data_IF_512274189958
#
_entry.id   IF_512274189958
#
_cell.length_a   1.000
_cell.length_b   1.000
_cell.length_c   1.000
_cell.angle_alpha   90.00
_cell.angle_beta   90.00
_cell.angle_gamma   90.00
#
_symmetry.space_group_name_H-M   'P 1'
#
loop_
_entity.id
_entity.type
_entity.pdbx_description
1 polymer ?
#
# COMPACT_ATOMS: atom_id res chain seq x y z
N UNK A 1 -26.34 -14.70 -9.23
CA UNK A 1 -25.06 -13.93 -9.15
C UNK A 1 -24.48 -14.04 -9.73
N UNK A 2 -23.80 -12.91 -10.73
CA UNK A 2 -23.14 -12.88 -11.86
C UNK A 2 -22.42 -11.88 -11.72
N UNK A 3 -21.16 -11.27 -10.97
CA UNK A 3 -19.98 -11.24 -11.43
C UNK A 3 -18.80 -11.83 -11.11
N UNK A 4 -18.64 -12.62 -11.67
CA UNK A 4 -17.37 -13.74 -11.48
C UNK A 4 -16.10 -12.69 -12.48
N UNK A 5 -15.58 -12.59 -11.19
CA UNK A 5 -14.05 -11.60 -11.60
C UNK A 5 -12.99 -12.12 -12.65
N UNK A 6 -13.36 -12.54 -13.91
CA UNK A 6 -12.79 -13.00 -14.85
C UNK A 6 -11.15 -13.02 -15.18
N UNK A 7 -10.17 -12.27 -14.26
CA UNK A 7 -9.16 -12.05 -14.48
C UNK A 7 -8.63 -12.33 -12.94
N UNK A 8 -9.22 -12.62 -11.80
CA UNK A 8 -8.73 -13.22 -10.33
C UNK A 8 -8.06 -14.74 -10.78
N UNK A 9 -6.57 -15.14 -10.11
CA UNK A 9 -6.33 -16.16 -10.21
C UNK A 9 -5.54 -16.06 -8.81
N UNK A 10 -5.82 -17.64 -8.46
CA UNK A 10 -5.60 -18.62 -7.32
C UNK A 10 -3.59 -18.80 -6.90
N UNK A 11 -2.93 -18.42 -8.18
CA UNK A 11 -1.78 -18.35 -7.83
C UNK A 11 -0.95 -18.01 -6.83
N UNK A 12 -0.15 -18.68 -5.93
CA UNK A 12 0.48 -17.98 -4.84
C UNK A 12 0.92 -17.32 -5.46
N UNK A 13 1.29 -16.34 -4.74
CA UNK A 13 2.01 -15.22 -4.10
C UNK A 13 2.49 -14.69 -2.86
N UNK A 14 3.77 -14.09 -2.37
CA UNK A 14 4.51 -14.14 -1.09
C UNK A 14 5.39 -12.88 -0.87
N UNK A 15 5.02 -11.99 0.02
CA UNK A 15 5.92 -10.85 0.25
C UNK A 15 7.29 -10.66 0.15
N UNK A 16 7.77 -10.34 -0.42
CA UNK A 16 9.50 -9.87 -0.21
C UNK A 16 9.99 -9.96 0.93
N UNK A 17 11.47 -10.08 1.11
CA UNK A 17 11.70 -10.27 2.59
C UNK A 17 12.29 -8.61 2.47
N UNK A 18 12.98 -7.81 2.09
CA UNK A 18 12.88 -6.09 2.03
C UNK A 18 12.21 -5.80 0.14
N UNK A 19 11.62 -4.73 0.85
CA UNK A 19 11.65 -3.72 -0.27
C UNK A 19 12.07 -2.43 -0.75
N UNK A 20 13.03 -2.25 -1.23
CA UNK A 20 14.39 -1.83 -1.65
C UNK A 20 14.71 -1.54 -0.27
N UNK A 21 15.30 -0.39 0.19
CA UNK A 21 15.75 -0.05 1.51
C UNK A 21 14.99 -0.63 2.97
N UNK A 22 13.38 -0.96 2.82
CA UNK A 22 12.93 -1.26 3.87
C UNK A 22 12.75 -2.80 4.33
N UNK A 23 12.88 -3.53 5.63
CA UNK A 23 12.54 -4.24 5.92
C UNK A 23 10.94 -4.87 6.42
N UNK A 24 10.79 -6.07 6.10
CA UNK A 24 9.07 -6.58 6.88
C UNK A 24 9.38 -5.92 8.34
N UNK A 25 8.26 -5.37 8.78
CA UNK A 25 8.19 -4.74 10.02
C UNK A 25 8.79 -5.57 11.48
N UNK A 26 8.52 -7.10 11.44
CA UNK A 26 9.25 -7.46 12.82
C UNK A 26 10.63 -7.93 12.47
N UNK A 27 10.98 -7.47 11.43
CA UNK A 27 13.01 -7.39 11.24
C UNK A 27 13.58 -6.47 11.60
N UNK A 28 12.83 -5.26 11.47
CA UNK A 28 13.75 -3.94 12.12
C UNK A 28 14.74 -4.24 13.12
N UNK A 29 15.83 -3.63 13.33
CA UNK A 29 16.36 -3.51 14.20
C UNK A 29 15.75 -2.88 15.89
N UNK A 30 15.64 -1.96 15.76
CA UNK A 30 14.61 -1.39 17.08
C UNK A 30 13.55 -2.32 17.82
N UNK A 31 13.03 -3.73 17.16
CA UNK A 31 12.54 -4.94 17.54
C UNK A 31 13.32 -5.94 18.07
N UNK A 32 14.58 -5.72 18.15
CA UNK A 32 15.31 -6.80 18.50
C UNK A 32 15.95 -6.94 19.66
N UNK A 33 16.34 -6.47 20.30
CA UNK A 33 17.02 -6.31 22.08
C UNK A 33 15.77 -5.88 22.94
N UNK A 34 14.90 -5.64 22.83
CA UNK A 34 13.64 -5.59 24.13
C UNK A 34 12.27 -6.83 23.93
N UNK A 35 11.91 -7.85 24.65
CA UNK A 35 10.71 -8.30 24.61
C UNK A 35 9.54 -7.63 24.27
N UNK A 36 9.19 -6.45 24.89
CA UNK A 36 8.02 -5.50 23.96
C UNK A 36 8.21 -5.02 22.35
N UNK A 37 8.95 -5.26 22.00
CA UNK A 37 9.76 -5.16 20.75
C UNK A 37 9.12 -6.32 19.72
N UNK A 38 9.21 -7.46 20.73
CA UNK A 38 9.09 -8.59 19.84
C UNK A 38 7.76 -8.88 20.16
N UNK A 39 7.07 -8.47 21.31
CA UNK A 39 5.57 -8.54 20.84
C UNK A 39 4.58 -7.88 20.10
N UNK A 40 5.20 -6.65 20.09
CA UNK A 40 4.58 -5.44 18.83
C UNK A 40 4.91 -6.45 17.49
N UNK A 41 6.19 -6.77 17.52
CA UNK A 41 6.53 -7.22 15.86
C UNK A 41 5.58 -8.75 15.84
N UNK A 42 5.58 -9.33 16.69
CA UNK A 42 4.42 -10.33 16.55
C UNK A 42 3.10 -10.61 16.13
N UNK A 43 2.53 -8.93 17.13
CA UNK A 43 1.06 -8.48 16.70
C UNK A 43 0.78 -7.80 14.99
N UNK A 44 1.84 -7.61 14.82
CA UNK A 44 1.61 -7.01 13.43
C UNK A 44 1.97 -8.20 12.26
N UNK A 45 2.82 -9.29 12.97
CA UNK A 45 2.45 -10.18 11.96
C UNK A 45 1.46 -10.93 11.76
N UNK A 46 0.70 -11.15 12.81
CA UNK A 46 -0.50 -11.65 12.87
C UNK A 46 -1.39 -10.83 12.08
N UNK A 47 -1.60 -9.32 12.66
CA UNK A 47 -1.91 -8.48 11.33
C UNK A 47 -2.09 -8.57 10.29
N UNK A 48 -1.26 -8.69 9.52
CA UNK A 48 -0.67 -8.65 8.13
C UNK A 48 -1.05 -10.26 7.57
N UNK A 49 -1.23 -11.51 8.23
CA UNK A 49 -1.57 -12.69 7.79
C UNK A 49 -3.33 -12.56 8.19
N UNK A 50 -4.04 -11.72 8.75
CA UNK A 50 -5.36 -11.71 9.11
C UNK A 50 -5.76 -10.57 7.96
N UNK A 51 -5.41 -9.97 7.31
CA UNK A 51 -5.50 -9.02 6.35
C UNK A 51 -4.99 -9.29 5.09
N UNK A 52 -4.38 -10.20 4.77
CA UNK A 52 -3.97 -11.34 3.63
C UNK A 52 -4.91 -11.83 3.24
N UNK A 53 -5.52 -12.96 4.51
CA UNK A 53 -6.98 -13.58 4.22
C UNK A 53 -7.93 -12.90 3.96
N UNK A 54 -8.08 -11.55 4.88
CA UNK A 54 -8.99 -10.68 3.99
C UNK A 54 -9.05 -10.27 2.75
N UNK A 55 -8.04 -9.86 2.20
CA UNK A 55 -7.39 -9.09 1.15
C UNK A 55 -8.02 -10.14 -0.20
N UNK A 56 -7.74 -11.25 0.28
CA UNK A 56 -7.83 -12.47 -0.63
C UNK A 56 -9.30 -13.16 -0.65
N UNK A 57 -9.68 -12.93 0.37
CA UNK A 57 -11.36 -13.52 0.26
C UNK A 57 -12.30 -12.14 -0.60
N UNK A 58 -11.46 -10.59 -0.79
CA UNK A 58 -12.19 -9.43 -1.00
C UNK A 58 -12.31 -9.81 -2.43
N UNK A 59 -11.42 -10.76 -3.31
CA UNK A 59 -10.95 -10.73 -4.33
C UNK A 59 -11.22 -12.51 -5.09
N UNK A 60 -12.67 -12.59 -4.70
CA UNK A 60 -12.85 -14.88 -4.67
C UNK A 60 -11.74 -15.78 -4.41
N UNK A 61 -10.94 -15.07 -3.65
CA UNK A 61 -10.06 -16.37 -3.17
C UNK A 61 -8.54 -16.49 -4.15
N UNK A 62 -8.59 -15.31 -4.95
CA UNK A 62 -7.12 -14.61 -5.39
C UNK A 62 -5.83 -14.57 -4.53
N UNK A 63 -4.52 -15.55 -5.31
CA UNK A 63 -3.08 -15.13 -4.45
C UNK A 63 -3.09 -13.84 -4.17
N UNK A 64 -3.28 -13.51 -2.48
CA UNK A 64 -2.97 -12.27 -2.09
C UNK A 64 -2.12 -12.27 -0.85
N UNK A 65 -1.46 -11.08 -0.85
CA UNK A 65 -1.10 -10.94 0.88
C UNK A 65 -0.93 -9.28 0.90
N UNK A 66 -0.89 -9.34 2.58
CA UNK A 66 -0.86 -7.74 2.99
C UNK A 66 0.57 -8.04 4.08
N UNK A 67 1.56 -7.36 3.59
CA UNK A 67 3.06 -7.22 4.41
C UNK A 67 3.06 -5.36 5.20
N UNK A 68 3.56 -5.76 6.09
CA UNK A 68 4.04 -3.91 6.42
C UNK A 68 5.64 -4.02 6.62
N UNK A 69 5.58 -3.05 5.84
CA UNK A 69 7.26 -2.57 5.86
C UNK A 69 7.99 -1.45 6.87
N UNK A 70 8.90 -1.48 7.22
CA UNK A 70 9.90 -0.81 7.77
C UNK A 70 10.90 -0.40 7.89
N UNK A 71 11.76 0.79 7.62
CA UNK A 71 12.88 1.78 8.16
C UNK A 71 13.16 0.30 9.44
N UNK A 72 15.16 0.74 9.61
CA UNK A 72 15.69 -0.08 10.79
C UNK A 72 15.04 0.64 12.11
N UNK A 73 14.88 1.92 12.05
CA UNK A 73 14.42 2.34 13.26
C UNK A 73 12.77 2.83 13.36
N UNK A 74 12.19 1.84 12.25
CA UNK A 74 10.70 2.21 12.64
C UNK A 74 10.25 3.68 12.36
N UNK A 75 11.08 4.53 11.95
CA UNK A 75 10.47 5.72 11.64
C UNK A 75 9.55 6.14 10.24
N UNK A 76 10.05 5.05 9.29
CA UNK A 76 8.54 5.13 8.10
C UNK A 76 8.52 4.01 7.89
N UNK A 77 6.97 3.87 7.49
CA UNK A 77 5.96 2.27 7.69
C UNK A 77 5.00 2.99 6.41
N UNK A 78 4.98 1.47 5.81
CA UNK A 78 3.85 1.31 4.92
C UNK A 78 3.51 -0.10 5.01
N UNK A 79 2.18 -0.67 4.18
CA UNK A 79 1.61 -1.61 4.34
C UNK A 79 1.58 -1.92 2.66
N UNK A 80 2.38 -3.13 2.13
CA UNK A 80 2.41 -3.60 0.67
C UNK A 80 1.11 -4.11 0.49
N UNK A 81 0.12 -4.26 -0.18
CA UNK A 81 -1.18 -4.77 -0.31
C UNK A 81 -1.04 -5.35 -1.70
N UNK A 82 -1.06 -7.00 -2.47
CA UNK A 82 -0.65 -7.47 -3.53
C UNK A 82 -2.39 -8.50 -3.54
N UNK A 83 -2.78 -8.38 -4.67
CA UNK A 83 -3.63 -8.96 -4.97
C UNK A 83 -3.37 -9.97 -6.82
N UNK A 84 -3.56 -11.28 -7.21
CA UNK A 84 -3.43 -11.69 -8.09
C UNK A 84 -5.13 -11.09 -8.68
N UNK A 85 -5.27 -10.41 -9.38
CA UNK A 85 -6.40 -9.93 -9.35
C UNK A 85 -6.68 -8.22 -9.79
N UNK A 86 -7.41 -7.31 -10.70
CA UNK A 86 -7.03 -6.34 -11.22
C UNK A 86 -8.01 -5.82 -10.58
N UNK A 87 -8.08 -4.06 -9.85
CA UNK A 87 -9.04 -3.15 -9.44
C UNK A 87 -9.14 -1.88 -10.23
N UNK A 88 -10.28 -1.34 -9.48
CA UNK A 88 -10.63 -0.42 -10.81
C UNK A 88 -9.42 0.88 -10.48
N UNK A 89 -8.84 1.09 -11.41
CA UNK A 89 -7.55 1.98 -11.64
C UNK A 89 -7.87 3.41 -12.61
N UNK A 90 -7.51 5.17 -12.37
CA UNK A 90 -7.17 4.69 -11.37
C UNK A 90 -8.11 5.07 -10.25
N UNK A 91 -7.82 5.27 -9.23
CA UNK A 91 -8.43 5.12 -7.61
C UNK A 91 -9.91 6.36 -7.61
N UNK A 92 -10.72 6.17 -7.39
CA UNK A 92 -11.85 7.16 -7.46
C UNK A 92 -11.70 8.86 -6.83
N UNK A 93 -11.76 9.83 -7.35
CA UNK A 93 -11.26 11.11 -6.61
C UNK A 93 -12.69 12.05 -6.89
N UNK A 94 -13.50 12.12 -5.52
CA UNK A 94 -14.62 12.88 -5.72
C UNK A 94 -14.12 14.19 -6.03
N UNK A 95 -14.56 15.44 -7.03
CA UNK A 95 -14.37 16.25 -7.32
C UNK A 95 -14.77 17.12 -6.09
N UNK A 96 -13.96 18.18 -5.39
CA UNK A 96 -14.09 19.56 -5.25
C UNK A 96 -13.58 20.58 -5.27
N UNK A 97 -14.50 21.62 -5.12
CA UNK A 97 -13.76 22.95 -5.95
C UNK A 97 -13.58 24.08 -4.72
N UNK A 98 -11.81 24.04 -4.90
CA UNK A 98 -11.21 24.27 -4.01
C UNK A 98 -11.41 25.68 -3.49
N UNK A 99 -11.81 26.81 -4.49
CA UNK A 99 -12.47 27.79 -4.31
C UNK A 99 -13.32 28.08 -3.45
N UNK A 100 -14.31 27.07 -3.68
CA UNK A 100 -15.85 27.50 -2.42
C UNK A 100 -15.45 26.70 -1.14
N UNK A 101 -14.49 25.93 -1.05
CA UNK A 101 -13.77 25.51 0.37
C UNK A 101 -12.89 26.51 1.25
N UNK A 102 -12.59 27.43 -0.07
CA UNK A 102 -11.38 28.39 0.53
C UNK A 102 -10.04 28.02 0.29
N UNK A 103 -9.86 26.64 -0.37
CA UNK A 103 -8.23 26.04 -0.25
C UNK A 103 -7.78 26.48 -1.40
N UNK A 104 -6.41 26.00 -1.54
CA UNK A 104 -5.31 26.54 -2.80
C UNK A 104 -5.51 25.49 -3.51
N UNK A 105 -5.92 23.94 -2.90
CA UNK A 105 -5.91 22.64 -3.54
C UNK A 105 -7.81 21.91 -3.38
N UNK A 106 -8.16 20.56 -4.19
CA UNK A 106 -9.13 20.10 -3.58
C UNK A 106 -8.09 18.95 -2.38
N UNK A 107 -9.30 18.94 -1.90
CA UNK A 107 -9.19 17.81 -0.28
C UNK A 107 -8.30 16.57 -0.72
N UNK A 108 -9.06 16.35 -2.25
CA UNK A 108 -8.45 14.70 -2.24
C UNK A 108 -8.11 15.16 -4.12
N UNK A 109 -7.15 14.40 -4.22
CA UNK A 109 -6.23 14.88 -5.90
C UNK A 109 -6.03 13.75 -6.24
N UNK A 110 -5.95 13.03 -7.38
CA UNK A 110 -5.07 12.21 -7.89
C UNK A 110 -3.59 12.73 -8.63
N UNK A 111 -2.49 12.10 -8.51
CA UNK A 111 -1.38 12.23 -9.07
C UNK A 111 -0.53 11.23 -9.63
N UNK A 112 -0.51 10.78 -10.92
CA UNK A 112 0.27 9.90 -11.98
C UNK A 112 1.50 9.85 -11.97
N UNK A 113 2.32 9.01 -11.41
CA UNK A 113 3.84 8.58 -11.81
C UNK A 113 4.09 7.49 -12.32
N UNK A 114 4.13 7.25 -13.96
CA UNK A 114 4.10 6.47 -15.08
C UNK A 114 3.01 5.79 -14.71
N UNK A 115 3.44 4.31 -14.55
CA UNK A 115 2.00 2.95 -14.76
C UNK A 115 1.56 3.54 -13.30
N UNK A 116 1.86 4.17 -11.95
CA UNK A 116 1.84 4.13 -10.93
C UNK A 116 0.69 5.34 -10.69
N UNK A 117 -0.78 4.88 -9.99
CA UNK A 117 -1.43 6.17 -9.45
C UNK A 117 -1.79 6.31 -7.49
N UNK A 118 -1.68 7.68 -7.37
CA UNK A 118 -1.54 8.35 -6.21
C UNK A 118 -2.70 8.77 -5.55
N UNK A 119 -3.47 8.68 -4.39
CA UNK A 119 -4.46 9.43 -4.50
C UNK A 119 -3.86 10.21 -3.32
N UNK A 120 -3.94 11.50 -3.25
CA UNK A 120 -3.12 12.69 -2.19
C UNK A 120 -4.52 13.25 -1.56
N UNK A 121 -4.33 12.96 -0.22
CA UNK A 121 -5.53 14.13 0.54
C UNK A 121 -4.27 15.19 1.11
N UNK A 122 -5.17 16.51 0.86
CA UNK A 122 -4.63 17.88 1.01
C UNK A 122 -5.45 18.26 2.30
N UNK A 123 -4.58 18.66 3.30
CA UNK A 123 -4.81 19.59 4.37
C UNK A 123 -3.99 21.22 3.98
N UNK A 124 -4.84 22.29 4.88
CA UNK A 124 -4.14 23.00 4.83
C UNK A 124 -2.93 23.79 4.59
N UNK A 125 -2.30 22.48 5.91
CA UNK A 125 -1.18 22.92 5.83
C UNK A 125 0.08 22.01 5.38
N UNK A 126 -0.37 20.58 4.90
CA UNK A 126 0.30 19.50 4.47
C UNK A 126 -0.71 18.20 3.22
N UNK A 127 -0.02 17.69 2.75
CA UNK A 127 -0.40 17.07 1.74
C UNK A 127 0.05 15.69 2.28
N UNK A 128 -0.68 14.68 2.36
CA UNK A 128 -0.15 13.11 2.37
C UNK A 128 -0.70 12.18 1.12
N UNK A 129 0.13 11.32 1.10
CA UNK A 129 -0.25 9.95 0.24
C UNK A 129 -1.18 9.00 0.98
N UNK A 130 -2.36 9.13 0.50
CA UNK A 130 -3.37 7.78 1.06
C UNK A 130 -3.09 6.20 0.60
N UNK A 131 -2.71 6.34 -0.41
CA UNK A 131 -2.35 5.21 -1.50
C UNK A 131 -1.85 5.43 -3.01
N UNK A 132 -0.82 4.49 -3.07
CA UNK A 132 -0.27 4.13 -4.61
C UNK A 132 -1.07 3.28 -4.92
N UNK A 133 -0.88 2.59 -5.86
CA UNK A 133 -1.23 1.35 -6.77
C UNK A 133 -1.10 1.71 -8.16
N UNK A 134 -1.00 0.16 -8.62
CA UNK A 134 -0.18 -0.13 -9.83
C UNK A 134 -1.49 -1.21 -10.12
N UNK A 135 -2.04 -1.85 -11.51
CA UNK A 135 -2.77 -2.93 -11.85
C UNK A 135 -2.94 -3.18 -12.86
N UNK A 136 -3.06 -4.22 -13.75
CA UNK A 136 -3.33 -4.70 -14.60
C UNK A 136 -4.04 -5.92 -14.50
N UNK A 137 -4.48 -6.83 -15.77
CA UNK A 137 -5.82 -7.51 -16.24
C UNK A 137 -5.04 -8.90 -15.13
N UNK A 138 -4.31 -9.05 -14.28
CA UNK A 138 -3.45 -10.27 -13.57
C UNK A 138 -3.12 -9.97 -12.03
N UNK A 139 -2.79 -8.39 -11.96
CA UNK A 139 -2.02 -7.81 -11.02
C UNK A 139 -2.30 -6.58 -10.17
N UNK A 140 -2.68 -6.95 -8.68
CA UNK A 140 -2.64 -5.50 -8.25
C UNK A 140 -1.75 -5.33 -7.14
N UNK A 141 -0.90 -4.44 -7.38
CA UNK A 141 0.54 -3.68 -6.20
C UNK A 141 -0.32 -2.34 -5.77
N UNK A 142 -0.47 -2.24 -4.55
CA UNK A 142 -0.78 -1.03 -3.42
C UNK A 142 -0.06 -1.02 -2.30
N UNK A 143 0.51 0.37 -2.51
CA UNK A 143 1.27 1.00 -1.03
C UNK A 143 0.39 2.25 -0.10
N UNK A 144 -0.15 1.48 0.89
CA UNK A 144 -1.14 2.03 1.65
C UNK A 144 -0.48 2.70 3.54
N UNK A 145 -1.24 3.26 4.12
CA UNK A 145 -0.82 3.42 5.59
C UNK A 145 0.51 3.72 6.17
N UNK A 146 1.10 4.48 4.94
CA UNK A 146 2.07 5.62 4.45
C UNK A 146 2.59 6.63 5.94
N UNK A 147 3.68 6.43 6.70
CA UNK A 147 3.91 7.44 7.88
C UNK A 147 5.31 7.70 7.79
N UNK A 148 5.30 8.60 8.96
CA UNK A 148 6.78 9.29 8.34
C UNK A 148 6.66 10.45 7.06
N UNK A 149 8.59 10.68 7.28
CA UNK A 149 8.17 11.35 6.10
C UNK A 149 7.69 11.25 4.72
N UNK A 150 7.61 9.61 4.27
CA UNK A 150 7.78 8.97 3.31
C UNK A 150 6.02 9.52 3.18
N UNK A 151 5.16 9.75 4.09
CA UNK A 151 3.56 10.11 4.01
C UNK A 151 3.81 11.58 2.74
N UNK A 152 4.79 11.98 2.96
CA UNK A 152 4.64 13.63 1.82
C UNK A 152 5.02 13.33 0.82
N UNK A 153 5.84 12.45 0.88
CA UNK A 153 7.17 12.26 -0.95
C UNK A 153 5.97 11.02 -1.79
N UNK A 154 4.92 11.21 -2.34
CA UNK A 154 4.41 10.51 -3.43
C UNK A 154 5.01 10.05 -3.97
N UNK A 155 6.53 10.50 -5.05
CA UNK A 155 7.12 9.91 -6.30
C UNK A 155 8.08 8.73 -5.30
N UNK A 156 8.41 8.91 -3.95
CA UNK A 156 9.12 7.81 -3.11
C UNK A 156 7.93 6.77 -3.06
N UNK A 157 7.01 6.72 -2.81
CA UNK A 157 5.76 5.61 -2.27
C UNK A 157 5.59 5.13 -3.72
N UNK A 158 5.70 6.19 -4.86
CA UNK A 158 4.76 5.12 -6.14
C UNK A 158 6.46 4.65 -6.38
N UNK A 159 7.44 4.66 -6.02
CA UNK A 159 8.96 3.76 -6.64
C UNK A 159 8.92 2.81 -5.70
N UNK A 160 8.04 2.66 -4.39
CA UNK A 160 7.83 1.69 -3.87
C UNK A 160 6.97 0.69 -4.90
N UNK A 161 5.97 1.14 -4.87
CA UNK A 161 4.89 0.70 -5.96
C UNK A 161 5.34 -0.34 -7.07
N UNK A 162 6.24 0.91 -7.87
CA UNK A 162 7.07 0.02 -8.78
C UNK A 162 8.12 -1.00 -8.95
N UNK A 163 9.12 -0.47 -7.90
CA UNK A 163 9.87 -1.72 -7.23
C UNK A 163 9.08 -3.27 -6.44
N UNK A 164 8.32 -3.29 -6.29
CA UNK A 164 7.14 -4.30 -5.70
C UNK A 164 6.54 -4.95 -7.09
N UNK A 165 5.93 -4.28 -8.06
CA UNK A 165 5.36 -4.39 -9.38
C UNK A 165 6.72 -5.61 -10.27
N UNK A 166 7.84 -4.94 -10.13
CA UNK A 166 8.91 -5.54 -11.09
C UNK A 166 8.96 -6.90 -10.23
N UNK A 167 9.27 -6.74 -9.18
CA UNK A 167 9.68 -8.27 -8.16
C UNK A 167 8.46 -9.65 -8.31
N UNK A 168 7.16 -8.78 -8.40
CA UNK A 168 6.06 -9.84 -8.10
C UNK A 168 5.32 -10.05 -9.56
N UNK A 169 5.40 -9.40 -10.90
CA UNK A 169 5.05 -9.29 -11.96
C UNK A 169 5.21 -10.94 -12.52
#
# INVERSE_FOLDING_TARGET
MLFGNDGASSSPISAPDRLSDYVKYGNADVFADNDNGREIAGRREDWDRRSSERLAAAHDGAGAFVQSYTDQEAENTFMLEVARAPVPSPPYVPYSDPKDLGMERPTEELREFDEVSCLIRNDPSQSYVTTCLRTDDDLTVQVSHVSGDLLQDAPAVADLVDAAWQELA
#
